data_IF_826675366561
#
_entry.id   IF_826675366561
#
_cell.length_a   1.000
_cell.length_b   1.000
_cell.length_c   1.000
_cell.angle_alpha   90.00
_cell.angle_beta   90.00
_cell.angle_gamma   90.00
#
_symmetry.space_group_name_H-M   'P 1'
#
loop_
_entity.id
_entity.type
_entity.pdbx_description
1 polymer ?
#
# COMPACT_ATOMS: atom_id res chain seq x y z
N UNK A 1 -29.91 -29.69 24.01
CA UNK A 1 -28.64 -30.73 22.88
C UNK A 1 -27.85 -30.20 22.17
N UNK A 2 -26.79 -30.34 22.16
CA UNK A 2 -26.11 -29.56 21.45
C UNK A 2 -25.07 -30.61 19.98
N UNK A 3 -25.98 -30.37 18.96
CA UNK A 3 -25.39 -31.20 17.90
C UNK A 3 -23.94 -31.32 17.22
N UNK A 4 -23.29 -32.08 17.43
CA UNK A 4 -21.72 -31.71 16.96
C UNK A 4 -22.09 -31.82 14.94
N UNK A 5 -22.16 -30.55 14.45
CA UNK A 5 -22.61 -30.41 13.09
C UNK A 5 -21.25 -29.75 12.50
N UNK A 6 -20.45 -30.68 11.76
CA UNK A 6 -19.23 -30.13 10.05
C UNK A 6 -19.19 -28.84 10.08
N UNK A 7 -18.28 -28.42 9.94
CA UNK A 7 -18.33 -26.76 9.31
C UNK A 7 -18.67 -26.71 7.72
N UNK A 8 -18.44 -28.40 7.37
CA UNK A 8 -18.60 -28.02 5.64
C UNK A 8 -20.21 -28.22 5.85
N UNK A 9 -20.80 -29.47 6.49
CA UNK A 9 -22.39 -29.38 6.35
C UNK A 9 -23.09 -28.33 6.66
N UNK A 10 -22.73 -27.08 7.34
CA UNK A 10 -23.01 -25.93 7.88
C UNK A 10 -23.18 -24.80 6.18
N UNK A 11 -21.78 -24.97 5.51
CA UNK A 11 -21.56 -24.61 4.55
C UNK A 11 -22.44 -25.54 3.33
N UNK A 12 -22.70 -26.19 3.39
CA UNK A 12 -23.43 -26.96 2.07
C UNK A 12 -25.08 -26.12 1.99
N UNK A 13 -25.74 -26.16 3.53
CA UNK A 13 -26.78 -25.33 3.90
C UNK A 13 -26.91 -24.33 3.39
N UNK A 14 -26.11 -23.38 3.51
CA UNK A 14 -25.77 -22.14 3.41
C UNK A 14 -26.03 -21.82 2.02
N UNK A 15 -24.96 -22.44 1.33
CA UNK A 15 -25.37 -22.70 -0.16
C UNK A 15 -26.40 -23.20 -0.83
N UNK A 16 -27.40 -24.21 -0.96
CA UNK A 16 -28.78 -24.38 -0.81
C UNK A 16 -29.74 -23.54 -0.41
N UNK A 17 -29.35 -22.56 0.68
CA UNK A 17 -30.87 -21.63 1.03
C UNK A 17 -30.51 -20.29 0.32
N UNK A 18 -28.84 -20.54 -0.24
CA UNK A 18 -28.49 -19.25 -0.90
C UNK A 18 -28.16 -18.09 -0.11
N UNK A 19 -28.11 -18.31 1.13
CA UNK A 19 -27.25 -17.40 2.28
C UNK A 19 -26.08 -16.84 1.94
N UNK A 20 -25.56 -18.40 1.74
CA UNK A 20 -23.92 -17.81 1.46
C UNK A 20 -23.25 -16.79 0.46
N UNK A 21 -22.39 -16.03 0.68
CA UNK A 21 -22.34 -14.81 -0.20
C UNK A 21 -20.58 -15.37 0.01
N UNK A 22 -19.81 -15.62 -1.32
CA UNK A 22 -18.26 -15.47 -1.44
C UNK A 22 -18.17 -13.93 -0.86
N UNK A 23 -17.01 -13.87 -0.65
CA UNK A 23 -16.09 -12.44 0.07
C UNK A 23 -15.72 -12.09 -1.10
N UNK A 24 -15.77 -10.85 -1.00
CA UNK A 24 -15.52 -10.10 -2.18
C UNK A 24 -14.17 -10.21 -2.29
N UNK A 25 -13.41 -10.63 -3.71
CA UNK A 25 -11.96 -10.36 -3.59
C UNK A 25 -11.78 -8.76 -3.93
N UNK A 26 -10.98 -8.19 -3.38
CA UNK A 26 -9.94 -6.93 -3.62
C UNK A 26 -9.38 -6.62 -4.98
N UNK A 27 -9.86 -5.50 -5.26
CA UNK A 27 -9.43 -5.33 -6.62
C UNK A 27 -7.56 -4.87 -6.40
N UNK A 28 -6.73 -5.65 -7.56
CA UNK A 28 -5.35 -5.19 -7.45
C UNK A 28 -5.16 -4.30 -7.39
N UNK A 29 -4.43 -3.28 -6.65
CA UNK A 29 -3.63 -1.90 -6.56
C UNK A 29 -2.81 -2.23 -8.00
N UNK A 30 -2.74 -1.97 -8.98
CA UNK A 30 -2.31 -1.64 -10.21
C UNK A 30 -0.76 -0.47 -10.01
N UNK A 31 0.26 -0.60 -9.99
CA UNK A 31 1.35 0.23 -9.43
C UNK A 31 2.16 0.85 -10.62
N UNK A 32 2.18 1.84 -11.31
CA UNK A 32 2.59 2.30 -12.20
C UNK A 32 3.96 1.61 -11.97
N UNK A 33 4.45 1.74 -13.31
CA UNK A 33 6.66 1.81 -13.13
C UNK A 33 6.75 3.04 -13.54
N UNK A 34 7.70 3.95 -12.32
CA UNK A 34 8.05 5.46 -12.89
C UNK A 34 8.94 5.20 -14.27
N UNK A 35 9.09 6.66 -14.93
CA UNK A 35 9.40 6.61 -16.18
C UNK A 35 11.00 6.35 -15.93
N UNK A 36 11.57 5.96 -16.98
CA UNK A 36 12.95 6.01 -16.61
C UNK A 36 14.01 7.72 -16.79
N UNK A 37 14.50 7.79 -16.15
CA UNK A 37 15.57 9.01 -16.11
C UNK A 37 16.62 9.12 -17.42
N UNK A 38 17.03 10.49 -17.57
CA UNK A 38 17.61 11.07 -19.16
C UNK A 38 19.28 9.83 -19.03
N UNK A 39 19.47 9.79 -17.77
CA UNK A 39 21.09 9.33 -17.59
C UNK A 39 21.03 8.05 -16.83
N UNK A 40 22.44 7.38 -16.74
CA UNK A 40 22.79 6.71 -15.82
C UNK A 40 23.57 7.38 -14.82
N UNK A 41 22.80 7.07 -13.50
CA UNK A 41 23.21 8.00 -12.34
C UNK A 41 22.40 9.16 -11.87
N UNK A 42 21.65 9.48 -12.56
CA UNK A 42 20.42 10.50 -12.18
C UNK A 42 19.24 10.04 -10.81
N UNK A 43 19.89 9.57 -9.75
CA UNK A 43 19.33 8.85 -8.86
C UNK A 43 18.59 10.41 -7.70
N UNK A 44 17.43 10.40 -7.83
CA UNK A 44 16.58 10.99 -6.70
C UNK A 44 16.29 9.97 -5.62
N UNK A 45 16.77 10.69 -4.75
CA UNK A 45 16.70 9.70 -3.18
C UNK A 45 15.76 10.43 -3.00
N UNK A 46 14.29 10.01 -3.20
CA UNK A 46 13.18 10.19 -2.28
C UNK A 46 12.48 9.83 -1.65
N UNK A 47 12.98 9.79 0.07
CA UNK A 47 12.33 8.74 0.77
C UNK A 47 11.72 9.92 1.47
N UNK A 48 10.33 9.04 2.43
CA UNK A 48 9.38 10.64 3.37
C UNK A 48 8.14 8.84 3.28
N UNK A 49 7.92 9.21 4.67
CA UNK A 49 6.79 8.41 5.05
C UNK A 49 6.06 9.67 6.10
N UNK A 50 4.99 9.21 5.52
CA UNK A 50 3.94 10.23 6.73
C UNK A 50 3.43 10.04 7.39
N UNK A 51 4.05 10.40 8.80
CA UNK A 51 3.86 9.90 9.44
C UNK A 51 3.39 11.39 11.11
N UNK A 52 3.12 10.73 12.15
CA UNK A 52 2.39 11.94 13.19
C UNK A 52 3.67 11.93 13.70
N UNK A 53 4.98 12.93 13.11
CA UNK A 53 5.74 13.15 14.58
C UNK A 53 5.99 14.06 15.10
N UNK A 54 4.35 14.83 14.89
CA UNK A 54 4.25 15.73 16.21
C UNK A 54 3.07 15.29 17.02
N UNK A 55 2.96 14.31 16.79
CA UNK A 55 1.56 13.39 17.55
C UNK A 55 -0.10 14.22 17.01
N UNK A 56 -0.33 14.59 18.23
CA UNK A 56 -1.67 15.32 18.04
C UNK A 56 -1.53 17.00 18.30
N UNK A 57 -0.13 17.51 17.97
CA UNK A 57 0.17 18.45 18.44
C UNK A 57 -0.04 19.81 17.13
N UNK A 58 0.37 18.41 15.78
CA UNK A 58 0.27 19.20 14.67
C UNK A 58 -0.10 18.09 13.38
N UNK A 59 -0.74 18.41 12.61
CA UNK A 59 -1.04 17.73 11.36
C UNK A 59 -0.02 16.54 11.14
N UNK A 60 0.03 15.84 10.53
CA UNK A 60 0.83 14.95 9.85
C UNK A 60 1.43 15.23 8.97
N UNK A 61 2.69 15.08 8.74
CA UNK A 61 3.36 15.59 8.11
C UNK A 61 4.43 14.44 7.27
N UNK A 62 5.46 14.47 6.44
CA UNK A 62 6.72 13.93 5.89
C UNK A 62 8.10 14.73 6.20
N UNK A 63 8.74 13.33 6.93
CA UNK A 63 9.80 14.28 7.01
C UNK A 63 10.94 13.87 5.33
N UNK A 64 11.22 15.07 5.15
CA UNK A 64 12.00 14.60 3.38
C UNK A 64 13.54 15.30 3.73
N UNK A 65 13.78 13.91 3.07
CA UNK A 65 15.44 13.98 2.96
C UNK A 65 15.59 14.03 1.40
N UNK A 66 16.30 15.44 0.86
CA UNK A 66 16.70 15.74 -0.31
C UNK A 66 17.85 15.41 -0.41
N UNK A 67 18.27 14.05 -1.05
CA UNK A 67 20.41 14.01 -0.71
C UNK A 67 20.04 14.13 -2.78
N UNK A 68 20.09 15.52 -3.32
CA UNK A 68 20.56 15.52 -4.71
C UNK A 68 22.14 15.41 -5.34
N UNK A 69 22.25 14.24 -5.95
CA UNK A 69 23.55 14.17 -6.54
C UNK A 69 24.05 15.21 -7.72
N UNK A 70 24.09 16.27 -7.42
CA UNK A 70 24.70 17.21 -8.28
C UNK A 70 25.86 17.20 -8.89
N UNK A 71 26.00 16.72 -9.58
CA UNK A 71 27.34 17.41 -10.51
C UNK A 71 27.11 18.72 -10.29
N UNK A 72 27.69 19.75 -9.68
CA UNK A 72 28.46 20.55 -9.80
C UNK A 72 28.96 21.29 -11.18
N UNK A 73 28.03 21.54 -12.13
CA UNK A 73 28.42 22.56 -13.73
C UNK A 73 28.42 24.13 -12.56
N UNK A 74 29.75 24.49 -12.34
CA UNK A 74 30.03 25.98 -12.13
C UNK A 74 30.11 26.50 -13.38
N UNK A 75 28.83 27.16 -13.69
CA UNK A 75 29.56 27.95 -15.09
C UNK A 75 29.26 29.64 -15.52
N UNK A 76 29.91 30.09 -15.48
CA UNK A 76 29.97 31.92 -15.27
C UNK A 76 28.97 32.73 -15.77
#
# INVERSE_FOLDING_TARGET
>A
EGKKISKETIRIWMIETRIWHPKQKKEKRIYQRRERRASEGDLLQADGSDHKWFEDRAPRCTLWDEASAENHTAGI
#
